data_IF_497047017091
#
_entry.id   IF_497047017091
#
_cell.length_a   1.000
_cell.length_b   1.000
_cell.length_c   1.000
_cell.angle_alpha   90.00
_cell.angle_beta   90.00
_cell.angle_gamma   90.00
#
_symmetry.space_group_name_H-M   'P 1'
#
loop_
_entity.id
_entity.type
_entity.pdbx_description
1 polymer ?
#
# COMPACT_ATOMS: atom_id res chain seq x y z
N UNK A 1 2.00 -37.28 -106.59
CA UNK A 1 2.82 -37.26 -105.22
C UNK A 1 1.62 -38.32 -104.34
N UNK A 2 1.78 -38.91 -104.24
CA UNK A 2 0.44 -40.33 -103.41
C UNK A 2 0.45 -39.67 -101.64
N UNK A 3 -1.34 -39.87 -100.89
CA UNK A 3 -1.80 -39.19 -100.11
C UNK A 3 -0.84 -40.01 -99.12
N UNK A 4 0.27 -40.79 -98.88
CA UNK A 4 0.97 -41.39 -98.03
C UNK A 4 2.07 -40.64 -97.49
N UNK A 5 2.83 -39.73 -98.87
CA UNK A 5 3.36 -38.90 -98.96
C UNK A 5 3.11 -37.20 -98.35
N UNK A 6 2.15 -37.18 -98.42
CA UNK A 6 1.46 -35.55 -97.97
C UNK A 6 1.34 -36.15 -96.11
N UNK A 7 0.77 -37.28 -96.06
CA UNK A 7 0.86 -37.46 -94.56
C UNK A 7 2.02 -37.92 -93.93
N UNK A 8 3.19 -38.41 -94.20
CA UNK A 8 4.27 -38.37 -93.67
C UNK A 8 4.90 -36.53 -93.50
N UNK A 9 4.36 -35.99 -94.70
CA UNK A 9 5.41 -35.02 -94.46
C UNK A 9 4.59 -33.89 -93.37
N UNK A 10 3.33 -34.17 -93.22
CA UNK A 10 2.35 -33.19 -92.13
C UNK A 10 2.90 -34.37 -90.23
N UNK A 11 3.39 -35.29 -90.58
CA UNK A 11 3.72 -36.05 -89.47
C UNK A 11 4.98 -35.21 -89.01
N UNK A 12 6.16 -34.69 -89.96
CA UNK A 12 7.44 -34.43 -89.27
C UNK A 12 7.34 -32.87 -89.38
N UNK A 13 6.12 -32.12 -89.48
CA UNK A 13 5.75 -30.95 -89.06
C UNK A 13 5.47 -30.56 -87.72
N UNK A 14 4.43 -31.72 -87.74
CA UNK A 14 4.28 -31.66 -86.34
C UNK A 14 4.85 -31.96 -85.21
N UNK A 15 5.98 -33.13 -85.76
CA UNK A 15 7.02 -33.53 -84.96
C UNK A 15 7.84 -32.09 -84.78
N UNK A 16 8.52 -31.55 -85.60
CA UNK A 16 9.10 -30.59 -85.47
C UNK A 16 8.73 -29.39 -84.74
N UNK A 17 7.25 -28.75 -84.56
CA UNK A 17 6.27 -28.17 -83.84
C UNK A 17 6.14 -28.96 -82.19
N UNK A 18 6.39 -29.99 -82.12
CA UNK A 18 6.47 -30.80 -80.53
C UNK A 18 7.86 -30.15 -80.34
N UNK A 19 8.62 -30.21 -80.74
CA UNK A 19 10.24 -30.53 -80.11
C UNK A 19 10.51 -29.06 -80.13
N UNK A 20 10.33 -27.83 -80.81
CA UNK A 20 10.02 -26.68 -80.44
C UNK A 20 9.59 -26.00 -79.30
N UNK A 21 8.12 -26.79 -79.16
CA UNK A 21 7.42 -26.50 -77.79
C UNK A 21 8.08 -26.93 -76.33
N UNK A 22 8.32 -27.91 -76.58
CA UNK A 22 9.34 -28.82 -75.54
C UNK A 22 10.62 -27.92 -75.44
N UNK A 23 11.24 -27.72 -75.91
CA UNK A 23 12.60 -26.80 -75.68
C UNK A 23 12.16 -25.10 -75.34
N UNK A 24 10.86 -24.69 -75.46
CA UNK A 24 10.29 -23.57 -74.90
C UNK A 24 9.70 -23.68 -73.62
N UNK A 25 9.32 -25.15 -73.50
CA UNK A 25 8.80 -25.48 -72.02
C UNK A 25 9.67 -25.54 -70.92
N UNK A 26 10.67 -26.54 -71.69
CA UNK A 26 11.99 -26.45 -70.67
C UNK A 26 12.54 -25.21 -70.41
N UNK A 27 12.97 -24.18 -71.41
CA UNK A 27 13.18 -23.18 -70.98
C UNK A 27 12.78 -22.05 -70.14
N UNK A 28 11.41 -22.08 -70.30
CA UNK A 28 10.29 -21.75 -69.65
C UNK A 28 10.53 -22.01 -67.96
N UNK A 29 10.92 -23.39 -67.86
CA UNK A 29 11.27 -24.44 -66.86
C UNK A 29 12.15 -24.18 -65.83
N UNK A 30 13.18 -24.03 -66.45
CA UNK A 30 14.51 -23.40 -65.75
C UNK A 30 14.53 -22.00 -65.36
N UNK A 31 13.78 -21.51 -66.21
CA UNK A 31 13.61 -19.77 -65.58
C UNK A 31 12.99 -19.93 -64.38
N UNK A 32 12.10 -20.41 -64.55
CA UNK A 32 10.91 -20.70 -62.99
C UNK A 32 11.92 -21.09 -61.98
N UNK A 33 12.38 -21.81 -62.23
CA UNK A 33 13.46 -23.20 -60.96
C UNK A 33 14.46 -21.92 -61.00
N UNK A 34 15.04 -21.47 -61.19
CA UNK A 34 16.08 -20.06 -61.09
C UNK A 34 15.40 -19.09 -60.06
N UNK A 35 14.53 -18.83 -60.71
CA UNK A 35 13.88 -17.50 -60.13
C UNK A 35 13.20 -18.30 -58.46
N UNK A 36 12.96 -19.16 -58.51
CA UNK A 36 12.19 -19.76 -56.89
C UNK A 36 13.44 -20.11 -56.09
N UNK A 37 14.81 -20.60 -56.68
CA UNK A 37 15.81 -21.00 -55.67
C UNK A 37 16.87 -19.52 -55.23
N UNK A 38 16.32 -18.54 -56.32
CA UNK A 38 16.96 -17.09 -55.89
C UNK A 38 15.84 -16.61 -54.82
N UNK A 39 14.19 -16.58 -54.75
CA UNK A 39 13.77 -16.23 -54.10
C UNK A 39 13.57 -17.11 -52.63
N UNK A 40 13.99 -18.54 -52.54
CA UNK A 40 14.40 -19.28 -51.22
C UNK A 40 15.24 -19.05 -50.91
N UNK A 41 16.26 -18.66 -51.47
CA UNK A 41 17.65 -18.11 -50.40
C UNK A 41 17.26 -16.59 -49.80
N UNK A 42 16.80 -15.87 -50.61
CA UNK A 42 16.86 -14.59 -49.59
C UNK A 42 15.70 -15.14 -48.86
N UNK A 43 14.50 -15.75 -48.48
CA UNK A 43 14.09 -16.15 -47.24
C UNK A 43 14.38 -16.79 -46.25
N UNK A 44 15.81 -17.78 -46.56
CA UNK A 44 16.53 -18.42 -46.06
C UNK A 44 17.60 -17.45 -45.24
N UNK A 45 18.11 -16.09 -45.84
CA UNK A 45 18.70 -15.27 -45.28
C UNK A 45 17.77 -14.26 -44.16
N UNK A 46 16.70 -13.92 -45.01
CA UNK A 46 15.65 -13.15 -43.97
C UNK A 46 15.53 -13.37 -43.14
N UNK A 47 15.40 -15.05 -42.48
CA UNK A 47 14.82 -16.26 -41.62
C UNK A 47 16.11 -16.23 -40.60
N UNK A 48 17.56 -16.38 -40.84
CA UNK A 48 18.60 -16.31 -40.12
C UNK A 48 19.19 -14.97 -39.58
N UNK A 49 18.20 -13.78 -40.67
CA UNK A 49 18.76 -12.09 -39.73
C UNK A 49 17.70 -12.01 -38.42
N UNK A 50 16.31 -12.80 -38.82
CA UNK A 50 15.10 -12.84 -37.83
C UNK A 50 15.49 -13.38 -36.62
N UNK A 51 16.44 -14.58 -36.80
CA UNK A 51 16.89 -15.51 -35.77
C UNK A 51 17.53 -14.70 -34.92
N UNK A 52 18.69 -14.23 -35.53
CA UNK A 52 19.80 -13.69 -34.41
C UNK A 52 19.29 -12.61 -33.90
N UNK A 53 18.29 -12.08 -34.48
CA UNK A 53 17.89 -10.97 -33.78
C UNK A 53 16.76 -10.98 -32.81
N UNK A 54 16.03 -12.32 -32.68
CA UNK A 54 15.47 -12.76 -31.48
C UNK A 54 16.61 -13.27 -30.51
N UNK A 55 17.17 -13.95 -30.47
CA UNK A 55 18.50 -14.45 -29.52
C UNK A 55 19.02 -13.26 -28.92
N UNK A 56 19.17 -12.43 -29.82
CA UNK A 56 19.77 -11.13 -29.35
C UNK A 56 18.19 -10.38 -28.28
N UNK A 57 17.35 -10.50 -28.77
CA UNK A 57 15.87 -9.87 -28.13
C UNK A 57 15.94 -10.76 -26.36
N UNK A 58 15.74 -12.25 -26.34
CA UNK A 58 15.87 -12.99 -25.52
C UNK A 58 17.21 -12.61 -24.38
N UNK A 59 18.46 -12.40 -24.66
CA UNK A 59 19.48 -11.64 -24.07
C UNK A 59 19.13 -10.62 -23.05
N UNK A 60 18.38 -9.92 -23.65
CA UNK A 60 18.38 -8.23 -23.05
C UNK A 60 17.29 -8.38 -22.56
N UNK A 61 16.06 -9.60 -22.58
CA UNK A 61 14.87 -9.56 -21.12
C UNK A 61 15.42 -10.06 -19.96
N UNK A 62 16.64 -11.08 -20.30
CA UNK A 62 17.08 -12.18 -19.45
C UNK A 62 18.30 -11.05 -18.56
N UNK A 63 18.93 -10.02 -19.45
CA UNK A 63 19.34 -9.12 -18.35
C UNK A 63 18.39 -8.18 -17.94
N UNK A 64 17.32 -7.33 -18.34
CA UNK A 64 16.49 -6.69 -17.82
C UNK A 64 15.56 -7.43 -16.76
N UNK A 65 15.45 -8.66 -16.47
CA UNK A 65 14.92 -9.65 -15.18
C UNK A 65 15.81 -9.94 -14.40
N UNK A 66 16.94 -9.96 -14.76
CA UNK A 66 18.36 -9.64 -13.90
C UNK A 66 17.91 -8.13 -12.93
N UNK A 67 18.43 -7.50 -13.31
CA UNK A 67 18.14 -5.77 -12.97
C UNK A 67 17.13 -5.80 -12.38
N UNK A 68 16.08 -6.39 -12.74
CA UNK A 68 14.73 -6.18 -11.72
C UNK A 68 14.59 -7.33 -10.45
N UNK A 69 15.04 -7.88 -10.80
CA UNK A 69 15.33 -9.03 -9.39
C UNK A 69 16.61 -8.24 -8.51
N UNK A 70 17.43 -7.59 -9.30
CA UNK A 70 18.07 -6.51 -8.32
C UNK A 70 17.79 -5.21 -7.37
N UNK A 71 16.36 -4.84 -8.15
CA UNK A 71 15.91 -4.05 -7.55
C UNK A 71 14.43 -4.05 -6.57
N UNK A 72 14.34 -5.38 -6.42
CA UNK A 72 13.34 -5.98 -5.50
C UNK A 72 14.26 -6.13 -4.63
N UNK A 73 15.14 -7.03 -4.79
CA UNK A 73 15.97 -6.95 -3.33
C UNK A 73 16.27 -5.68 -2.66
N UNK A 74 16.81 -4.88 -3.26
CA UNK A 74 16.89 -3.61 -2.73
C UNK A 74 16.06 -2.44 -1.82
N UNK A 75 14.80 -3.12 -2.71
CA UNK A 75 13.23 -2.55 -2.22
C UNK A 75 12.97 -3.39 -1.09
N UNK A 76 13.48 -4.54 -0.62
CA UNK A 76 12.97 -5.16 0.29
C UNK A 76 14.14 -5.07 1.24
N UNK A 77 15.67 -4.97 1.17
CA UNK A 77 16.35 -4.14 2.29
C UNK A 77 15.70 -2.69 2.65
N UNK A 78 15.38 -2.04 1.25
CA UNK A 78 14.56 -0.47 2.83
C UNK A 78 13.71 -0.39 3.45
N UNK A 79 12.57 -1.44 3.04
CA UNK A 79 11.66 -1.77 3.62
C UNK A 79 12.12 -2.22 5.01
N UNK A 80 13.11 -3.32 5.13
CA UNK A 80 13.52 -3.83 6.30
C UNK A 80 13.87 -2.87 7.01
N UNK A 81 14.98 -1.90 6.37
CA UNK A 81 15.59 -0.50 7.21
C UNK A 81 14.99 0.77 7.74
N UNK A 82 14.33 0.92 7.14
CA UNK A 82 12.55 1.78 7.40
C UNK A 82 12.25 1.53 8.70
N UNK A 83 11.60 0.12 8.71
CA UNK A 83 10.54 -0.71 9.84
C UNK A 83 11.40 -0.36 11.04
N UNK A 84 12.82 -1.31 10.87
CA UNK A 84 13.11 -1.29 11.99
C UNK A 84 14.08 -0.65 12.75
N UNK A 85 14.62 0.41 11.84
CA UNK A 85 15.88 1.63 12.74
C UNK A 85 15.03 2.78 12.86
N UNK A 86 14.80 3.02 11.41
CA UNK A 86 14.33 4.69 11.62
C UNK A 86 13.47 4.99 12.45
N UNK A 87 12.33 3.89 13.10
CA UNK A 87 10.94 4.47 13.78
C UNK A 87 11.63 4.22 15.19
N UNK A 88 11.84 2.74 15.07
CA UNK A 88 12.68 2.71 16.09
C UNK A 88 13.70 3.77 17.21
N UNK A 89 14.36 4.34 16.35
CA UNK A 89 15.26 5.21 17.12
C UNK A 89 14.65 6.47 17.63
N UNK A 90 13.53 6.80 16.51
CA UNK A 90 13.38 8.00 16.46
C UNK A 90 12.16 8.10 17.99
N UNK A 91 11.13 6.70 18.22
CA UNK A 91 10.48 6.76 19.19
C UNK A 91 11.53 6.17 20.66
N UNK A 92 12.76 6.11 20.46
CA UNK A 92 13.52 6.21 21.75
C UNK A 92 13.72 7.15 22.00
N UNK A 93 14.67 8.11 20.89
CA UNK A 93 14.73 9.63 21.09
C UNK A 93 13.56 10.43 21.60
N UNK A 94 12.47 10.17 21.09
CA UNK A 94 11.48 10.91 21.91
C UNK A 94 10.53 10.68 23.04
N UNK A 95 10.97 9.18 23.63
CA UNK A 95 11.23 8.81 24.74
C UNK A 95 11.75 8.82 26.10
N UNK A 96 13.16 9.22 25.59
CA UNK A 96 14.17 9.73 26.81
C UNK A 96 14.43 11.06 26.53
N UNK A 97 13.81 11.90 25.75
CA UNK A 97 13.11 13.16 25.81
C UNK A 97 12.43 13.71 26.36
N UNK A 98 11.25 12.75 26.48
CA UNK A 98 10.05 13.13 27.26
C UNK A 98 10.40 12.58 29.22
N UNK A 99 11.29 11.55 29.10
CA UNK A 99 11.85 11.24 30.58
C UNK A 99 12.49 12.15 31.15
N UNK A 100 13.21 13.28 30.08
CA UNK A 100 14.41 14.27 30.62
C UNK A 100 13.69 15.37 31.39
N UNK A 101 12.86 15.77 30.51
CA UNK A 101 12.08 16.91 30.49
C UNK A 101 10.57 16.56 31.88
N UNK A 102 10.46 15.50 32.45
CA UNK A 102 10.13 15.94 33.61
C UNK A 102 8.55 15.95 34.07
N UNK A 103 7.83 14.81 33.11
CA UNK A 103 6.56 14.46 34.01
C UNK A 103 6.70 13.74 34.84
N UNK A 104 6.55 14.19 36.29
CA UNK A 104 6.42 13.61 37.54
C UNK A 104 5.22 12.69 37.09
N UNK A 105 5.06 11.24 36.44
CA UNK A 105 4.30 10.55 36.32
C UNK A 105 4.13 9.90 37.91
N UNK A 106 5.00 9.46 38.63
CA UNK A 106 4.66 9.30 39.96
C UNK A 106 3.97 9.82 40.34
N UNK A 107 3.46 11.26 40.06
CA UNK A 107 2.01 11.64 40.95
C UNK A 107 0.95 11.23 39.94
N UNK A 108 1.04 10.32 38.77
CA UNK A 108 -0.65 10.39 38.02
C UNK A 108 -0.43 8.66 38.62
N UNK A 109 0.42 7.63 38.94
CA UNK A 109 0.37 6.45 39.94
C UNK A 109 -0.77 6.50 40.78
N UNK A 110 -0.67 7.44 41.72
CA UNK A 110 -1.76 7.67 42.46
C UNK A 110 -3.60 7.62 42.77
N UNK A 111 -3.93 7.91 41.10
CA UNK A 111 -5.11 7.94 40.76
C UNK A 111 -5.30 6.04 40.62
N UNK A 112 -4.36 5.58 40.48
CA UNK A 112 -4.00 3.80 39.65
C UNK A 112 -4.57 2.63 41.16
N UNK A 113 -4.29 3.61 41.91
CA UNK A 113 -4.35 2.68 43.45
C UNK A 113 -5.76 2.64 43.66
N UNK A 114 -6.32 4.04 43.77
CA UNK A 114 -7.66 4.28 44.03
C UNK A 114 -8.93 3.45 42.86
N UNK A 115 -8.53 3.16 41.80
CA UNK A 115 -9.25 1.93 40.86
C UNK A 115 -9.00 0.80 41.02
N UNK A 116 -8.01 0.19 41.22
CA UNK A 116 -7.67 -0.96 41.94
C UNK A 116 -8.40 -1.29 43.27
N UNK A 117 -8.39 -0.58 44.27
CA UNK A 117 -8.99 -1.13 45.51
C UNK A 117 -10.67 -1.06 45.60
N UNK A 118 -11.43 -0.30 44.07
CA UNK A 118 -13.00 -0.41 44.15
C UNK A 118 -12.64 -1.24 43.00
N UNK A 119 -11.95 -1.70 42.54
CA UNK A 119 -12.52 -2.73 41.65
C UNK A 119 -12.35 -4.33 42.03
N UNK A 120 -11.12 -4.58 43.27
CA UNK A 120 -11.37 -5.23 44.30
C UNK A 120 -12.31 -5.63 45.14
N UNK A 121 -13.17 -4.67 45.27
CA UNK A 121 -14.74 -4.44 46.42
C UNK A 121 -15.72 -4.31 45.47
N UNK A 122 -15.80 -4.51 44.06
CA UNK A 122 -16.74 -5.09 43.49
C UNK A 122 -16.80 -6.67 42.98
N UNK A 123 -15.30 -6.79 43.14
CA UNK A 123 -15.52 -8.29 42.59
C UNK A 123 -15.73 -9.44 44.24
N UNK A 124 -15.81 -8.49 45.41
CA UNK A 124 -16.38 -8.85 46.60
C UNK A 124 -18.01 -9.28 46.54
N UNK A 125 -18.90 -8.80 45.28
CA UNK A 125 -20.11 -8.91 45.36
C UNK A 125 -20.64 -7.78 46.66
N UNK A 126 -20.33 -6.74 46.70
CA UNK A 126 -20.47 -5.49 47.84
C UNK A 126 -21.30 -4.22 46.10
N UNK A 127 -22.40 -4.28 45.87
CA UNK A 127 -22.51 -3.60 45.36
C UNK A 127 -22.65 -1.94 46.38
N UNK A 128 -22.01 -1.30 45.67
CA UNK A 128 -21.67 0.01 46.47
C UNK A 128 -22.62 1.04 45.61
N UNK A 129 -23.51 2.07 46.43
CA UNK A 129 -24.53 2.37 46.05
C UNK A 129 -24.03 3.63 45.55
N UNK A 130 -24.25 3.81 43.62
CA UNK A 130 -23.19 5.24 43.17
C UNK A 130 -23.43 5.98 43.36
N UNK A 131 -24.50 6.67 44.66
CA UNK A 131 -24.49 8.06 45.72
C UNK A 131 -23.60 7.98 46.38
N UNK A 132 -22.60 7.34 46.55
CA UNK A 132 -21.50 7.92 47.70
C UNK A 132 -20.54 7.57 47.48
N UNK A 133 -19.68 8.10 46.16
CA UNK A 133 -18.41 7.41 45.45
C UNK A 133 -18.57 9.51 45.73
N UNK A 134 -17.80 10.11 46.70
CA UNK A 134 -17.30 11.43 46.07
C UNK A 134 -15.67 11.46 45.68
N UNK A 135 -15.78 11.66 44.58
CA UNK A 135 -14.62 12.08 43.75
C UNK A 135 -13.94 13.51 44.10
N UNK A 136 -12.40 12.83 44.72
CA UNK A 136 -11.61 14.16 44.74
C UNK A 136 -11.08 15.22 43.85
N UNK A 137 -11.22 15.87 44.43
CA UNK A 137 -11.09 17.34 43.19
C UNK A 137 -9.84 17.09 42.42
N UNK A 138 -9.84 16.73 41.01
CA UNK A 138 -8.31 16.68 39.88
C UNK A 138 -8.08 18.21 40.34
N UNK A 139 -6.98 18.64 40.13
CA UNK A 139 -6.92 19.83 39.42
C UNK A 139 -6.41 19.85 38.32
N UNK A 140 -6.22 20.78 37.82
CA UNK A 140 -5.50 20.62 36.24
C UNK A 140 -3.90 20.73 36.01
N UNK A 141 -3.50 20.63 34.91
CA UNK A 141 -2.14 20.57 34.70
C UNK A 141 -1.26 21.44 35.40
N UNK A 142 -1.58 22.96 34.98
CA UNK A 142 -1.12 23.53 36.32
C UNK A 142 -1.02 23.59 37.76
N UNK A 143 -1.72 22.72 38.32
CA UNK A 143 -1.43 22.46 39.96
C UNK A 143 -3.03 22.81 40.47
N UNK A 144 -3.67 24.24 39.70
CA UNK A 144 -4.87 24.96 39.88
C UNK A 144 -6.11 24.16 39.98
N UNK A 145 -6.83 24.39 41.10
CA UNK A 145 -8.00 23.49 41.37
C UNK A 145 -9.48 24.49 41.11
N UNK A 146 -9.91 23.70 40.20
CA UNK A 146 -11.32 24.10 39.39
C UNK A 146 -12.02 25.16 40.72
N UNK A 147 -12.41 24.29 41.25
CA UNK A 147 -13.12 25.69 42.57
C UNK A 147 -12.52 26.75 43.32
N UNK A 148 -10.90 26.93 42.72
CA UNK A 148 -10.41 28.19 42.98
C UNK A 148 -10.62 28.96 41.95
N UNK A 149 -10.87 28.54 40.90
CA UNK A 149 -11.22 29.04 39.53
C UNK A 149 -13.32 29.85 39.51
N UNK A 150 -13.68 29.19 41.14
CA UNK A 150 -14.98 29.38 40.63
C UNK A 150 -16.13 27.81 39.86
N UNK A 151 -15.21 27.45 40.12
CA UNK A 151 -16.19 25.73 39.19
C UNK A 151 -16.55 25.35 39.90
N UNK A 152 -17.82 24.58 39.91
CA UNK A 152 -18.80 23.49 40.16
C UNK A 152 -17.81 22.15 40.75
N UNK A 153 -17.33 21.79 41.89
CA UNK A 153 -16.69 20.40 42.31
C UNK A 153 -17.19 19.30 41.76
N UNK A 154 -17.01 19.04 40.86
CA UNK A 154 -17.08 17.43 39.83
C UNK A 154 -17.22 16.57 40.73
N UNK A 155 -17.99 16.47 42.02
CA UNK A 155 -17.65 15.12 43.07
C UNK A 155 -19.12 13.68 42.63
N UNK A 156 -19.42 14.12 41.36
CA UNK A 156 -20.93 12.82 41.12
C UNK A 156 -20.96 12.72 39.65
N UNK A 157 -20.93 12.00 38.67
CA UNK A 157 -21.21 12.35 37.31
C UNK A 157 -22.58 13.00 37.34
N UNK A 158 -23.53 12.80 37.98
CA UNK A 158 -24.72 13.90 37.32
C UNK A 158 -24.86 15.29 37.45
N UNK A 159 -23.28 15.67 38.31
CA UNK A 159 -23.23 17.18 37.98
C UNK A 159 -22.19 17.46 37.08
N UNK A 160 -21.68 16.77 35.97
CA UNK A 160 -21.00 16.57 34.86
C UNK A 160 -22.39 16.72 34.00
N UNK A 161 -23.27 16.06 34.39
CA UNK A 161 -24.08 15.78 32.67
C UNK A 161 -25.05 16.97 33.25
N UNK A 162 -25.00 18.11 33.78
CA UNK A 162 -25.94 19.13 34.16
C UNK A 162 -25.20 20.59 34.16
N UNK A 163 -24.09 20.58 34.01
CA UNK A 163 -23.25 21.86 33.64
C UNK A 163 -23.92 23.01 32.32
N UNK A 164 -23.59 23.66 32.85
CA UNK A 164 -23.81 24.82 30.99
C UNK A 164 -23.08 24.59 30.75
N UNK A 165 -22.89 24.85 29.04
CA UNK A 165 -21.76 24.85 28.23
C UNK A 165 -20.86 25.70 28.55
N UNK A 166 -20.95 26.96 29.14
CA UNK A 166 -19.74 27.64 29.22
C UNK A 166 -19.12 26.97 31.02
N UNK A 167 -19.54 26.42 31.30
CA UNK A 167 -18.86 25.76 32.72
C UNK A 167 -18.14 25.05 31.92
N UNK A 168 -18.54 23.71 31.02
CA UNK A 168 -18.25 22.82 30.36
C UNK A 168 -16.62 22.87 29.58
N UNK A 169 -16.75 24.28 29.27
CA UNK A 169 -16.28 25.20 28.16
C UNK A 169 -14.69 25.22 28.86
N UNK A 170 -15.02 25.63 30.18
CA UNK A 170 -14.00 26.14 31.35
C UNK A 170 -12.91 24.86 31.92
N UNK A 171 -13.88 24.11 32.09
CA UNK A 171 -13.35 22.61 32.75
C UNK A 171 -12.68 21.97 31.45
N UNK A 172 -12.91 22.18 30.16
CA UNK A 172 -12.27 21.67 28.81
C UNK A 172 -10.90 22.18 28.63
N UNK A 173 -10.71 23.88 28.90
CA UNK A 173 -9.61 24.81 28.38
C UNK A 173 -8.66 24.53 29.90
N UNK A 174 -8.98 24.35 31.04
CA UNK A 174 -8.19 23.76 32.39
C UNK A 174 -7.43 22.96 32.52
N UNK A 175 -8.26 21.42 32.01
CA UNK A 175 -7.69 20.20 31.53
C UNK A 175 -6.73 20.33 29.94
N UNK A 176 -7.20 20.79 28.95
CA UNK A 176 -6.91 20.78 27.80
C UNK A 176 -6.09 22.26 26.88
N UNK A 177 -5.51 23.03 27.75
CA UNK A 177 -4.93 24.59 27.65
C UNK A 177 -4.71 24.54 25.63
N UNK A 178 -3.67 23.16 25.22
CA UNK A 178 -3.31 23.59 23.96
C UNK A 178 -3.97 22.58 23.05
N UNK A 179 -5.07 22.53 23.27
CA UNK A 179 -6.46 21.42 22.25
C UNK A 179 -7.20 22.23 22.24
N UNK A 180 -7.73 21.91 20.62
CA UNK A 180 -8.84 22.79 20.22
C UNK A 180 -10.16 22.28 20.81
N UNK A 181 -10.70 23.25 20.78
CA UNK A 181 -12.40 22.78 21.76
C UNK A 181 -12.84 22.57 20.88
N UNK A 182 -13.36 21.04 21.04
CA UNK A 182 -14.85 20.13 20.32
C UNK A 182 -16.02 21.27 20.47
N UNK A 183 -16.53 20.46 19.42
CA UNK A 183 -17.95 21.43 18.62
C UNK A 183 -18.90 20.80 19.76
N UNK A 184 -18.85 19.80 20.09
CA UNK A 184 -20.01 18.53 20.36
C UNK A 184 -19.67 19.21 22.20
N UNK A 185 -20.92 18.86 22.63
CA UNK A 185 -21.20 18.97 23.87
C UNK A 185 -20.61 17.47 24.74
N UNK A 186 -20.75 16.67 24.22
CA UNK A 186 -21.01 14.70 24.74
C UNK A 186 -19.84 14.66 24.06
N UNK A 187 -18.49 15.09 23.43
CA UNK A 187 -17.01 15.08 23.28
C UNK A 187 -16.50 16.00 24.34
N UNK A 188 -16.83 17.05 24.69
CA UNK A 188 -16.79 17.87 26.26
C UNK A 188 -16.76 16.99 26.99
N UNK A 189 -17.85 16.61 27.03
CA UNK A 189 -18.02 15.66 28.26
C UNK A 189 -17.27 14.53 28.87
N UNK A 190 -16.98 13.49 27.65
CA UNK A 190 -15.79 12.09 27.49
C UNK A 190 -14.37 12.95 27.98
N UNK A 191 -14.16 13.92 27.11
CA UNK A 191 -12.85 14.65 27.35
C UNK A 191 -12.68 14.83 29.00
N UNK A 192 -14.09 15.75 29.36
CA UNK A 192 -13.85 16.27 31.13
C UNK A 192 -13.43 14.90 31.78
N UNK A 193 -14.74 13.80 31.54
CA UNK A 193 -14.83 12.16 32.41
C UNK A 193 -12.91 11.61 31.68
N UNK A 194 -12.50 11.73 30.86
CA UNK A 194 -11.46 10.92 30.87
C UNK A 194 -10.09 11.96 31.39
N UNK A 195 -10.08 12.96 31.14
CA UNK A 195 -9.00 14.24 32.39
C UNK A 195 -9.12 13.53 33.80
N UNK A 196 -10.64 14.00 34.43
CA UNK A 196 -10.58 13.26 35.87
C UNK A 196 -10.61 11.35 36.23
N UNK A 197 -10.04 11.24 35.21
CA UNK A 197 -9.57 9.40 35.36
C UNK A 197 -10.94 8.50 35.01
N UNK A 198 -12.08 9.08 34.60
CA UNK A 198 -13.43 7.95 34.65
C UNK A 198 -13.29 7.34 33.33
N UNK A 199 -13.58 5.96 33.23
CA UNK A 199 -13.75 5.29 31.63
C UNK A 199 -15.05 4.98 31.66
N UNK A 200 -15.76 5.55 30.68
CA UNK A 200 -17.05 5.51 30.31
C UNK A 200 -17.03 3.69 30.15
N UNK A 201 -17.27 2.77 30.57
CA UNK A 201 -17.20 1.33 29.91
C UNK A 201 -18.50 1.27 28.94
#
# INVERSE_FOLDING_TARGET
MDATNTTILGLFVLLARIETRLGDMEDQMQRSNFNTDRRLSRIEDCLRRIERSSEGIEGRIEDMDSRFDEVDSKLEDIDTDMLTDGISDAIKEGFDELSKEGLDLTAMNHNSNIYLAIKDEQQRGNHIPWGDINLAEVPFPGGRKPTTLALPLLNNPSVIDSLSDNILLQYYRGYYPHKAVPESRDKRIKAIWKAIGWKLV
#
